data_IF_122446411802
#
_entry.id   IF_122446411802
#
_cell.length_a   1.000
_cell.length_b   1.000
_cell.length_c   1.000
_cell.angle_alpha   90.00
_cell.angle_beta   90.00
_cell.angle_gamma   90.00
#
_symmetry.space_group_name_H-M   'P 1'
#
loop_
_entity.id
_entity.type
_entity.pdbx_description
1 polymer ?
#
# COMPACT_ATOMS: atom_id res chain seq x y z
N UNK A 1 5.76 13.67 -5.24
CA UNK A 1 5.03 13.86 -6.12
C UNK A 1 5.51 15.14 -6.65
N UNK A 2 4.26 15.37 -7.94
CA UNK A 2 4.87 16.42 -8.74
C UNK A 2 3.97 17.81 -8.34
N UNK A 3 2.45 17.06 -7.62
CA UNK A 3 1.29 18.10 -7.34
C UNK A 3 0.63 17.34 -6.00
N UNK A 4 0.91 17.47 -4.77
CA UNK A 4 0.49 17.24 -3.32
C UNK A 4 -0.56 17.12 -3.66
N UNK A 5 -1.59 18.21 -3.97
CA UNK A 5 -3.11 18.49 -3.83
C UNK A 5 -4.08 17.88 -4.71
N UNK A 6 -3.00 17.34 -5.99
CA UNK A 6 -3.81 16.09 -6.51
C UNK A 6 -3.86 14.79 -6.28
N UNK A 7 -2.94 14.41 -5.48
CA UNK A 7 -2.24 13.25 -5.01
C UNK A 7 -3.45 12.88 -3.68
N UNK A 8 -3.68 13.94 -2.75
CA UNK A 8 -4.10 13.63 -1.63
C UNK A 8 -5.42 12.73 -1.27
N UNK A 9 -6.07 13.34 -2.55
CA UNK A 9 -7.47 12.31 -2.66
C UNK A 9 -7.31 10.96 -2.70
N UNK A 10 -6.15 10.34 -2.94
CA UNK A 10 -5.77 8.90 -2.94
C UNK A 10 -5.70 8.22 -2.12
N UNK A 11 -4.76 9.04 -1.46
CA UNK A 11 -4.01 8.70 0.02
C UNK A 11 -4.99 8.80 1.27
N UNK A 12 -5.63 10.40 1.27
CA UNK A 12 -6.68 9.93 2.58
C UNK A 12 -7.88 10.18 1.88
N UNK A 13 -8.53 9.69 1.02
CA UNK A 13 -10.12 9.73 1.00
C UNK A 13 -9.93 7.90 0.46
N UNK A 14 -9.32 7.69 0.02
CA UNK A 14 -9.03 6.08 -0.72
C UNK A 14 -8.43 5.13 0.62
N UNK A 15 -7.46 5.68 0.51
CA UNK A 15 -6.57 4.58 1.61
C UNK A 15 -6.69 5.19 3.07
N UNK A 16 -7.22 6.16 3.22
CA UNK A 16 -7.61 6.70 4.77
C UNK A 16 -6.84 7.13 5.94
N UNK A 17 -5.34 7.51 4.88
CA UNK A 17 -4.47 8.55 5.85
C UNK A 17 -5.31 9.42 6.25
N UNK A 18 -6.49 9.81 7.06
CA UNK A 18 -6.64 10.81 7.60
C UNK A 18 -6.24 11.97 8.69
N UNK A 19 -5.10 11.98 8.81
CA UNK A 19 -4.09 12.63 9.95
C UNK A 19 -3.37 13.29 9.24
N UNK A 20 -2.90 14.63 9.10
CA UNK A 20 -1.76 15.16 8.79
C UNK A 20 -1.05 15.64 9.84
N UNK A 21 0.35 15.31 9.68
CA UNK A 21 1.15 15.17 11.07
C UNK A 21 2.09 16.38 10.84
N UNK A 22 2.10 17.07 9.76
CA UNK A 22 2.50 17.92 9.37
C UNK A 22 2.25 18.51 7.63
N UNK A 23 2.06 19.63 7.70
CA UNK A 23 2.07 20.16 5.93
C UNK A 23 3.07 21.38 6.37
N UNK A 24 4.18 21.08 5.33
CA UNK A 24 5.22 22.60 5.70
C UNK A 24 5.79 22.44 4.49
N UNK A 25 6.32 24.00 4.26
CA UNK A 25 7.09 24.14 2.88
C UNK A 25 8.44 25.13 3.11
N UNK A 26 9.74 24.63 2.71
CA UNK A 26 11.17 24.96 3.08
C UNK A 26 11.84 24.22 2.46
N UNK A 27 13.12 24.93 3.06
CA UNK A 27 14.41 23.86 2.96
C UNK A 27 15.03 22.88 4.11
N UNK A 28 14.73 21.87 4.00
CA UNK A 28 14.92 20.73 4.93
C UNK A 28 16.57 20.42 5.17
N UNK A 29 16.90 20.78 6.41
CA UNK A 29 18.34 19.91 7.01
C UNK A 29 18.28 18.61 6.67
N UNK A 30 17.18 18.08 6.60
CA UNK A 30 17.60 16.39 7.06
C UNK A 30 17.70 16.04 5.48
N UNK A 31 17.76 16.63 4.30
CA UNK A 31 17.91 16.45 3.03
C UNK A 31 19.63 16.73 2.75
N UNK A 32 19.96 17.31 3.91
CA UNK A 32 21.82 17.81 3.67
C UNK A 32 22.69 16.61 3.00
N UNK A 33 23.27 16.71 1.88
CA UNK A 33 24.22 16.40 1.23
C UNK A 33 23.49 15.60 0.24
N UNK A 34 21.97 15.39 -0.14
CA UNK A 34 21.21 14.40 -0.94
C UNK A 34 21.17 15.92 -2.51
N UNK A 35 21.15 15.74 -3.68
CA UNK A 35 21.12 16.39 -4.90
C UNK A 35 19.97 16.87 -4.64
N UNK A 36 19.96 18.42 -4.31
CA UNK A 36 18.56 18.92 -4.19
C UNK A 36 18.42 19.77 -2.93
N UNK A 37 19.50 19.36 -1.84
CA UNK A 37 19.54 19.91 -0.92
C UNK A 37 18.85 21.11 -0.58
N UNK A 38 19.27 22.59 -1.72
CA UNK A 38 19.16 23.60 -1.23
C UNK A 38 17.37 24.31 -1.88
N UNK A 39 16.94 23.27 -2.45
CA UNK A 39 15.49 23.20 -3.05
C UNK A 39 14.62 23.87 -2.30
N UNK A 40 13.64 24.03 -2.40
CA UNK A 40 12.69 24.41 -1.99
C UNK A 40 11.20 23.65 -1.94
N UNK A 41 10.71 22.72 -1.16
CA UNK A 41 10.00 21.44 -0.61
C UNK A 41 8.54 21.90 -0.16
N UNK A 42 7.79 21.20 -0.70
CA UNK A 42 6.57 20.98 0.48
C UNK A 42 6.30 19.61 0.78
N UNK A 43 6.53 19.36 2.05
CA UNK A 43 6.20 17.97 2.63
C UNK A 43 4.57 17.43 3.69
N UNK A 44 4.21 16.62 3.31
CA UNK A 44 3.02 16.40 4.03
C UNK A 44 3.17 15.35 4.59
N UNK A 45 3.38 14.50 5.90
CA UNK A 45 3.01 13.74 6.30
C UNK A 45 1.65 13.12 6.90
N UNK A 46 1.37 11.95 6.30
CA UNK A 46 0.46 11.46 6.58
C UNK A 46 0.40 10.14 7.25
N UNK A 47 -1.13 10.18 8.04
CA UNK A 47 -0.80 8.89 8.97
C UNK A 47 -2.02 8.41 9.04
N UNK A 48 -2.02 7.07 9.26
CA UNK A 48 -3.12 5.56 9.27
C UNK A 48 -4.08 5.98 10.28
N UNK A 49 -5.02 5.54 10.90
CA UNK A 49 -5.77 5.07 11.90
C UNK A 49 -5.02 4.22 12.42
N UNK A 50 -5.34 4.90 14.18
CA UNK A 50 -4.27 3.60 14.96
C UNK A 50 -5.34 2.66 15.58
N UNK A 51 -6.57 2.96 14.86
CA UNK A 51 -7.60 1.69 14.80
C UNK A 51 -7.63 0.96 13.55
N UNK A 52 -6.82 -0.13 13.66
CA UNK A 52 -6.98 -1.13 12.52
C UNK A 52 -7.32 -2.68 12.53
N UNK A 53 -7.87 -3.04 11.92
CA UNK A 53 -8.99 -4.04 11.43
C UNK A 53 -8.00 -4.74 10.11
N UNK A 54 -9.02 -5.96 9.96
CA UNK A 54 -8.71 -7.03 9.10
C UNK A 54 -7.87 -8.14 9.99
N UNK A 55 -7.63 -9.41 9.23
CA UNK A 55 -6.98 -10.74 9.68
C UNK A 55 -5.64 -10.47 9.79
N UNK A 56 -4.84 -9.52 9.49
CA UNK A 56 -3.48 -9.49 9.54
C UNK A 56 -3.50 -7.84 10.47
N UNK A 57 -4.44 -7.65 10.94
CA UNK A 57 -4.17 -5.97 12.12
C UNK A 57 -3.62 -6.30 13.26
N UNK A 58 -2.91 -7.00 13.86
CA UNK A 58 -2.18 -7.39 14.84
C UNK A 58 -0.56 -7.36 14.75
N UNK A 59 0.08 -7.95 13.32
CA UNK A 59 0.88 -8.06 12.49
C UNK A 59 1.33 -7.09 11.70
N UNK A 60 0.59 -6.23 11.36
CA UNK A 60 0.51 -5.11 9.88
C UNK A 60 0.45 -3.63 11.23
N UNK A 61 1.26 -2.68 11.30
CA UNK A 61 1.04 -2.45 12.35
C UNK A 61 0.64 -0.32 11.77
N UNK A 62 1.06 0.12 12.56
CA UNK A 62 1.00 1.89 12.49
C UNK A 62 1.58 2.20 11.03
N UNK A 63 1.36 2.78 10.49
CA UNK A 63 1.47 2.88 9.09
C UNK A 63 1.93 4.80 8.57
N UNK A 64 2.78 5.59 8.15
CA UNK A 64 2.90 6.79 8.14
C UNK A 64 3.11 6.53 6.16
N UNK A 65 2.93 7.68 5.96
CA UNK A 65 3.18 8.67 4.65
C UNK A 65 3.39 9.66 4.34
N UNK A 66 4.83 9.75 3.60
CA UNK A 66 5.17 11.51 3.55
C UNK A 66 5.33 11.41 1.92
N UNK A 67 4.36 12.24 1.64
CA UNK A 67 4.34 13.39 0.26
C UNK A 67 5.56 14.12 -0.10
N UNK A 68 6.27 14.03 -0.52
CA UNK A 68 7.35 15.32 -1.10
C UNK A 68 6.53 15.89 -2.31
N UNK A 69 7.16 16.75 -2.52
CA UNK A 69 7.06 17.96 -3.58
C UNK A 69 7.78 19.13 -3.95
N UNK A 70 8.29 19.10 -5.02
CA UNK A 70 9.58 19.91 -5.46
C UNK A 70 8.73 21.32 -5.55
N UNK A 71 8.74 22.30 -5.49
CA UNK A 71 8.40 23.75 -5.48
C UNK A 71 9.72 24.50 -6.79
N UNK A 72 8.76 24.91 -7.41
CA UNK A 72 9.38 26.20 -8.53
C UNK A 72 10.07 24.98 -10.10
N UNK A 73 10.02 23.55 -9.42
CA UNK A 73 10.31 22.76 -10.46
C UNK A 73 9.90 21.55 -10.85
N UNK A 74 10.01 20.99 -12.02
CA UNK A 74 9.40 19.72 -12.82
C UNK A 74 10.35 18.66 -12.31
N UNK A 75 9.81 17.56 -11.28
CA UNK A 75 11.18 16.55 -11.00
C UNK A 75 11.06 15.67 -12.11
N UNK A 76 12.41 15.14 -12.48
CA UNK A 76 12.09 13.71 -13.03
C UNK A 76 11.80 12.24 -12.59
N UNK A 77 11.00 11.49 -13.13
CA UNK A 77 10.51 10.39 -12.92
C UNK A 77 11.48 9.28 -12.81
N UNK A 78 11.92 8.77 -11.89
CA UNK A 78 12.86 8.23 -11.81
C UNK A 78 13.07 6.29 -12.09
N UNK A 79 11.64 6.34 -12.32
CA UNK A 79 11.29 5.22 -13.00
C UNK A 79 10.08 5.00 -14.37
N UNK A 80 10.61 6.46 -14.93
CA UNK A 80 10.12 6.44 -16.57
C UNK A 80 10.58 5.15 -17.13
N UNK A 81 9.57 4.41 -17.76
CA UNK A 81 9.80 3.74 -18.73
C UNK A 81 9.56 2.56 -17.81
N UNK A 82 10.27 2.24 -16.77
CA UNK A 82 9.99 0.82 -16.17
C UNK A 82 8.77 0.20 -15.74
N UNK A 83 8.49 -0.90 -15.56
CA UNK A 83 7.50 -1.71 -15.74
C UNK A 83 7.88 -2.97 -14.38
N UNK A 84 6.60 -3.34 -14.10
CA UNK A 84 6.30 -4.17 -13.05
C UNK A 84 7.59 -5.55 -13.43
N UNK A 85 8.28 -5.57 -12.63
CA UNK A 85 9.56 -6.99 -12.73
C UNK A 85 10.89 -6.15 -12.67
N UNK A 86 10.88 -4.72 -13.31
CA UNK A 86 12.27 -4.55 -13.85
C UNK A 86 12.98 -3.98 -12.59
N UNK A 87 14.27 -4.15 -12.74
CA UNK A 87 15.17 -3.70 -11.26
C UNK A 87 15.26 -2.21 -10.87
N UNK A 88 14.84 -2.42 -8.94
CA UNK A 88 14.57 -1.33 -8.63
C UNK A 88 13.09 -0.72 -8.82
N UNK A 89 12.39 -1.30 -9.25
CA UNK A 89 10.79 -0.78 -9.62
C UNK A 89 10.24 -1.03 -8.49
N UNK A 90 9.86 -0.32 -7.85
CA UNK A 90 9.10 -0.76 -6.34
C UNK A 90 7.81 -0.04 -6.36
N UNK A 91 6.80 -0.96 -5.79
CA UNK A 91 5.46 -0.59 -5.76
C UNK A 91 5.17 -0.52 -4.05
N UNK A 92 4.01 -0.05 -3.47
CA UNK A 92 3.17 -0.07 -2.03
C UNK A 92 2.20 -0.89 -2.29
N UNK A 93 2.60 -1.96 -1.34
CA UNK A 93 1.43 -2.82 -1.38
C UNK A 93 0.49 -2.96 0.31
N UNK A 94 -0.78 -2.59 -0.33
CA UNK A 94 -1.67 -2.81 0.95
C UNK A 94 -2.62 -3.80 1.00
N UNK A 95 -2.79 -4.50 2.43
CA UNK A 95 -3.59 -5.65 2.57
C UNK A 95 -4.99 -4.76 2.92
N UNK A 96 -6.07 -5.52 1.66
CA UNK A 96 -7.70 -5.05 2.07
C UNK A 96 -8.26 -6.35 2.00
N UNK A 97 -9.60 -5.51 2.06
CA UNK A 97 -10.99 -6.42 1.90
C UNK A 97 -12.30 -5.74 1.34
N UNK A 98 -12.71 -5.77 0.56
CA UNK A 98 -14.16 -5.86 -0.14
C UNK A 98 -13.18 -5.09 -1.42
N UNK A 99 -11.88 -5.44 -2.54
CA UNK A 99 -11.63 -4.99 -3.48
C UNK A 99 -12.71 -3.74 -5.04
N UNK A 100 -13.95 -4.98 -4.84
CA UNK A 100 -15.16 -4.67 -5.72
C UNK A 100 -15.56 -2.95 -5.29
N UNK A 101 -15.83 -3.32 -3.71
CA UNK A 101 -15.92 -1.44 -3.14
C UNK A 101 -14.63 -0.57 -3.30
N UNK A 102 -13.42 -0.98 -3.36
CA UNK A 102 -12.42 -0.29 -3.24
C UNK A 102 -11.97 0.13 -4.60
N UNK A 103 -12.27 -0.71 -5.67
CA UNK A 103 -12.25 -0.18 -7.24
C UNK A 103 -13.13 0.58 -7.55
N UNK A 104 -14.36 1.07 -6.88
CA UNK A 104 -16.07 1.84 -6.98
C UNK A 104 -15.10 3.33 -6.12
N UNK A 105 -14.31 2.58 -5.20
CA UNK A 105 -13.97 4.01 -4.47
C UNK A 105 -12.64 4.76 -5.37
N UNK A 106 -11.79 3.93 -5.60
CA UNK A 106 -10.91 4.93 -6.53
C UNK A 106 -11.40 5.18 -7.79
N UNK A 107 -12.60 4.69 -8.31
CA UNK A 107 -13.01 5.11 -9.43
C UNK A 107 -13.68 6.36 -9.28
N UNK A 108 -14.45 6.99 -8.31
CA UNK A 108 -15.32 7.87 -7.84
C UNK A 108 -14.25 8.95 -7.28
N UNK A 109 -12.77 8.82 -7.20
CA UNK A 109 -11.80 9.67 -6.67
C UNK A 109 -11.02 10.36 -8.16
N UNK A 110 -11.30 9.80 -9.32
CA UNK A 110 -10.21 9.19 -10.35
C UNK A 110 -9.26 8.78 -10.53
N UNK A 111 -8.80 7.83 -9.60
CA UNK A 111 -7.70 6.99 -9.53
C UNK A 111 -8.21 5.47 -9.64
N UNK A 112 -8.86 5.05 -10.77
CA UNK A 112 -9.74 3.64 -11.60
C UNK A 112 -8.58 2.76 -11.00
N UNK A 113 -8.75 1.72 -11.08
CA UNK A 113 -7.94 0.10 -10.90
C UNK A 113 -6.82 0.26 -12.65
N UNK A 114 -5.93 0.41 -12.95
CA UNK A 114 -4.83 0.19 -13.87
C UNK A 114 -4.83 -1.44 -14.13
N UNK A 115 -4.75 -2.34 -13.29
CA UNK A 115 -4.87 -3.48 -13.54
C UNK A 115 -5.73 -4.39 -12.40
N UNK A 116 -6.61 -5.34 -12.90
CA UNK A 116 -7.37 -5.94 -12.26
C UNK A 116 -7.33 -7.55 -12.38
N UNK A 117 -7.06 -8.36 -11.46
CA UNK A 117 -6.67 -9.63 -11.88
C UNK A 117 -8.09 -10.95 -11.61
N UNK A 118 -9.38 -9.55 -11.74
CA UNK A 118 -10.70 -10.38 -11.66
C UNK A 118 -10.88 -11.46 -9.97
N UNK A 119 -11.76 -12.35 -10.17
CA UNK A 119 -12.05 -13.06 -9.30
C UNK A 119 -11.31 -14.22 -8.27
N UNK A 120 -9.69 -14.10 -9.19
CA UNK A 120 -8.50 -14.83 -8.21
C UNK A 120 -7.31 -14.91 -9.13
N UNK A 121 -6.13 -14.56 -8.76
CA UNK A 121 -5.17 -15.07 -9.16
C UNK A 121 -4.63 -16.03 -8.06
N UNK A 122 -3.99 -17.06 -9.01
CA UNK A 122 -3.20 -18.31 -8.31
C UNK A 122 -1.64 -18.41 -8.21
N UNK A 123 -1.27 -18.24 -7.03
CA UNK A 123 -0.36 -18.10 -6.38
C UNK A 123 0.32 -18.87 -6.12
N UNK A 124 -0.25 -20.24 -6.51
CA UNK A 124 -0.26 -22.05 -5.91
C UNK A 124 -0.69 -22.20 -4.96
N UNK A 125 0.22 -21.59 -3.68
CA UNK A 125 -0.57 -22.74 -3.01
C UNK A 125 -1.38 -21.02 -1.78
N UNK A 126 -1.62 -20.10 -2.18
CA UNK A 126 -2.22 -19.22 -2.15
C UNK A 126 -3.19 -18.44 -3.04
N UNK A 127 -4.38 -17.77 -2.85
CA UNK A 127 -4.96 -17.25 -3.43
C UNK A 127 -5.43 -16.23 -3.47
N UNK A 128 -5.70 -14.83 -4.06
CA UNK A 128 -6.17 -13.46 -3.57
C UNK A 128 -6.44 -12.59 -4.93
N UNK A 129 -6.94 -11.69 -4.73
CA UNK A 129 -7.27 -10.66 -5.38
C UNK A 129 -6.45 -9.86 -5.73
N UNK A 130 -5.90 -9.60 -6.74
CA UNK A 130 -4.43 -7.84 -7.19
C UNK A 130 -5.52 -7.17 -7.83
N UNK A 131 -5.37 -6.09 -7.72
CA UNK A 131 -5.61 -4.86 -8.40
C UNK A 131 -4.27 -4.01 -7.66
N UNK A 132 -4.03 -2.71 -9.35
CA UNK A 132 -3.29 -1.66 -9.27
C UNK A 132 -4.09 -0.53 -9.17
N UNK A 133 -3.93 0.23 -9.03
CA UNK A 133 -4.03 2.37 -9.36
C UNK A 133 -2.87 2.93 -9.74
N UNK A 134 -2.86 3.56 -10.06
CA UNK A 134 -1.74 4.78 -10.03
C UNK A 134 -2.12 6.35 -9.20
N UNK A 135 -1.16 6.98 -8.86
CA UNK A 135 -1.26 8.18 -8.23
C UNK A 135 -1.34 9.18 -9.53
N UNK A 136 -1.46 10.58 -9.15
CA UNK A 136 -1.10 11.39 -10.69
C UNK A 136 0.33 11.21 -11.03
N UNK A 137 1.52 10.87 -10.61
CA UNK A 137 2.35 10.95 -11.34
C UNK A 137 3.15 9.11 -11.65
N UNK A 138 2.13 8.60 -11.64
CA UNK A 138 2.29 7.09 -12.29
C UNK A 138 2.83 6.14 -11.00
N UNK A 139 2.70 6.71 -9.55
CA UNK A 139 3.27 5.65 -8.54
C UNK A 139 2.33 4.29 -8.17
N UNK A 140 2.86 3.24 -8.54
CA UNK A 140 1.93 2.04 -8.38
C UNK A 140 1.55 1.97 -7.19
N UNK A 141 0.39 1.67 -6.80
CA UNK A 141 -0.35 1.38 -5.38
C UNK A 141 -0.75 0.11 -5.78
N UNK A 142 -0.65 -1.14 -4.82
CA UNK A 142 -1.09 -2.65 -5.00
C UNK A 142 -1.83 -2.83 -4.23
N UNK A 143 -3.26 -3.40 -3.81
CA UNK A 143 -4.09 -3.97 -3.55
C UNK A 143 -4.43 -5.65 -3.69
N UNK A 144 -3.95 -5.89 -2.34
CA UNK A 144 -4.21 -7.29 -2.53
C UNK A 144 -5.14 -7.99 -1.12
N UNK A 145 -6.03 -8.48 -1.99
CA UNK A 145 -6.96 -9.57 -1.05
C UNK A 145 -6.74 -10.92 -0.87
N UNK A 146 -6.32 -11.03 0.38
CA UNK A 146 -6.17 -12.59 0.68
C UNK A 146 -7.45 -13.51 0.96
N UNK A 147 -7.23 -14.38 -0.09
CA UNK A 147 -8.84 -15.16 -0.19
C UNK A 147 -8.59 -16.38 1.13
N UNK A 148 -7.30 -17.03 0.75
CA UNK A 148 -6.95 -18.42 1.23
C UNK A 148 -5.36 -18.04 1.80
N UNK A 149 -5.36 -18.75 3.26
CA UNK A 149 -3.82 -18.96 3.57
C UNK A 149 -3.22 -20.74 3.61
N UNK A 150 -2.08 -20.60 3.50
CA UNK A 150 -1.60 -21.96 3.86
C UNK A 150 -1.70 -22.59 6.01
N UNK A 151 -2.30 -22.96 6.44
CA UNK A 151 -1.87 -23.48 7.54
C UNK A 151 -0.63 -24.26 7.90
N UNK A 152 -1.32 -25.67 7.22
CA UNK A 152 -0.55 -26.78 7.02
C UNK A 152 -0.19 -27.55 5.16
N UNK A 153 0.44 -27.15 4.89
CA UNK A 153 0.52 -27.73 3.39
C UNK A 153 0.77 -28.97 3.33
N UNK A 154 1.63 -29.59 4.00
CA UNK A 154 1.99 -31.15 3.98
C UNK A 154 0.26 -31.64 4.12
N UNK A 155 0.04 -31.76 4.71
CA UNK A 155 -1.69 -31.97 4.95
C UNK A 155 -2.69 -31.27 4.35
N UNK A 156 -2.97 -30.46 3.46
CA UNK A 156 -3.50 -29.38 2.72
C UNK A 156 -4.39 -28.72 3.49
N UNK A 157 -4.05 -28.27 4.77
CA UNK A 157 -4.91 -27.66 5.41
C UNK A 157 -4.67 -26.26 5.34
N UNK A 158 -5.81 -25.33 4.91
CA UNK A 158 -5.88 -23.85 4.59
C UNK A 158 -6.63 -23.35 5.39
N UNK A 159 -6.78 -22.12 5.75
CA UNK A 159 -7.85 -20.68 6.37
C UNK A 159 -8.60 -20.08 4.94
N UNK A 160 -9.73 -19.80 5.03
CA UNK A 160 -10.45 -19.79 4.44
C UNK A 160 -11.03 -17.87 4.88
N UNK A 161 -10.60 -17.09 4.11
CA UNK A 161 -10.41 -15.89 5.35
C UNK A 161 -11.61 -15.02 4.31
N UNK A 162 -12.61 -15.57 3.40
CA UNK A 162 -13.70 -14.76 2.73
C UNK A 162 -14.97 -14.94 3.53
N UNK A 163 -15.35 -16.07 3.99
CA UNK A 163 -15.80 -16.70 4.92
C UNK A 163 -16.07 -15.98 6.44
N UNK A 164 -15.30 -14.86 7.27
CA UNK A 164 -14.71 -14.55 8.10
C UNK A 164 -15.29 -12.88 8.29
N UNK A 165 -15.53 -12.65 9.40
CA UNK A 165 -15.74 -11.55 9.71
C UNK A 165 -14.39 -10.45 9.36
N UNK A 166 -14.43 -9.44 8.62
CA UNK A 166 -13.05 -8.83 7.91
C UNK A 166 -12.61 -7.93 9.51
N UNK A 167 -13.38 -7.63 10.42
CA UNK A 167 -12.66 -6.37 10.86
C UNK A 167 -12.16 -7.07 11.77
N UNK A 168 -11.85 -8.56 12.46
CA UNK A 168 -11.30 -9.07 13.31
C UNK A 168 -10.09 -9.83 13.19
N UNK A 169 -9.05 -9.95 13.84
CA UNK A 169 -8.11 -10.19 13.78
C UNK A 169 -7.90 -11.60 13.99
N UNK A 170 -6.53 -12.47 13.29
CA UNK A 170 -6.38 -13.56 13.29
C UNK A 170 -6.17 -14.04 14.98
N UNK A 171 -6.31 -15.32 15.35
CA UNK A 171 -6.02 -15.66 16.84
C UNK A 171 -4.30 -15.28 16.76
N UNK A 172 -3.67 -14.88 17.81
CA UNK A 172 -2.31 -14.74 17.94
C UNK A 172 -1.71 -16.37 17.78
N UNK A 173 -1.95 -17.56 18.15
CA UNK A 173 -1.36 -18.38 18.18
C UNK A 173 -0.89 -19.18 16.84
N UNK A 174 -2.21 -18.45 15.51
CA UNK A 174 -2.19 -18.60 14.05
C UNK A 174 -1.14 -17.57 13.38
N UNK A 175 -0.51 -16.57 14.39
CA UNK A 175 0.73 -15.57 13.62
C UNK A 175 1.92 -16.64 14.25
N UNK A 176 2.12 -17.01 15.53
CA UNK A 176 2.97 -17.71 15.94
C UNK A 176 3.55 -19.03 15.08
N UNK A 177 2.47 -19.63 14.53
CA UNK A 177 2.31 -20.62 13.70
C UNK A 177 3.48 -20.09 12.20
N UNK A 178 2.82 -19.22 11.53
CA UNK A 178 3.38 -18.44 10.73
C UNK A 178 4.91 -17.96 10.51
N UNK A 179 5.36 -17.90 12.09
CA UNK A 179 6.77 -17.63 12.31
C UNK A 179 7.68 -19.19 12.41
N UNK A 180 7.17 -20.24 12.46
CA UNK A 180 7.37 -21.36 12.48
C UNK A 180 8.23 -21.96 11.20
N UNK A 181 7.26 -21.26 9.96
CA UNK A 181 7.56 -21.02 8.65
C UNK A 181 8.63 -20.59 8.09
N UNK A 182 9.16 -19.96 9.10
CA UNK A 182 10.68 -19.38 8.54
C UNK A 182 11.40 -20.13 8.08
N UNK A 183 11.94 -19.82 7.21
CA UNK A 183 13.63 -20.37 5.87
C UNK A 183 14.44 -20.81 6.83
N UNK A 184 15.14 -21.99 8.17
CA UNK A 184 16.10 -22.09 8.83
C UNK A 184 17.21 -21.37 7.47
N UNK A 185 17.84 -20.57 7.93
CA UNK A 185 19.14 -20.44 7.14
C UNK A 185 20.20 -21.56 7.84
#
# INVERSE_FOLDING_TARGET
VSDIAKALPLYQSVLGYKEIIYDETGIFSDFNGLSGDQQKYRRVLLSSNSKRWGAFSRLLGHTELELVEIIGEQPKKIFEGRNWGDLGFIHVCFDVHGMAQLGTKCASHNFPFTVDSSNSFDMGKAAGHFSYCEDPDGTLIEFVETHKIPIMEKWGWYLNLKNRNPLKPLPDWMFSMLGLAKVKN
#
